data_IF_098695011351
#
_entry.id   IF_098695011351
#
_cell.length_a   1.000
_cell.length_b   1.000
_cell.length_c   1.000
_cell.angle_alpha   90.00
_cell.angle_beta   90.00
_cell.angle_gamma   90.00
#
_symmetry.space_group_name_H-M   'P 1'
#
loop_
_entity.id
_entity.type
_entity.pdbx_description
1 polymer ?
#
# COMPACT_ATOMS: atom_id res chain seq x y z
N UNK A 1 10.18 9.00 20.89
CA UNK A 1 10.26 8.54 20.94
C UNK A 1 9.68 7.96 20.76
N UNK A 2 9.79 6.92 20.91
CA UNK A 2 9.04 6.25 20.59
C UNK A 2 8.08 6.12 20.99
N UNK A 3 8.13 5.78 22.03
CA UNK A 3 7.98 4.93 22.27
C UNK A 3 6.82 4.13 22.48
N UNK A 4 5.32 4.41 22.19
CA UNK A 4 4.56 3.56 21.33
C UNK A 4 4.58 2.93 20.04
N UNK A 5 5.87 2.79 19.95
CA UNK A 5 6.39 1.47 18.66
C UNK A 5 5.32 0.69 18.21
N UNK A 6 5.00 -0.08 19.11
CA UNK A 6 4.52 -1.50 19.40
C UNK A 6 2.70 -1.19 19.32
N UNK A 7 2.47 0.07 19.91
CA UNK A 7 1.15 -0.06 19.96
C UNK A 7 0.63 0.28 18.74
N UNK A 8 -0.73 -0.53 18.15
CA UNK A 8 -1.79 -0.30 16.74
C UNK A 8 -2.46 0.68 17.38
N UNK A 9 -2.67 2.30 16.78
CA UNK A 9 -3.25 3.05 17.32
C UNK A 9 -4.36 2.91 16.66
N UNK A 10 -5.78 2.92 17.38
CA UNK A 10 -6.62 2.92 16.41
C UNK A 10 -7.18 4.18 15.33
N UNK A 11 -6.29 4.78 15.91
CA UNK A 11 -6.44 6.44 15.21
C UNK A 11 -6.14 6.39 13.85
N UNK A 12 -4.92 5.86 13.27
CA UNK A 12 -4.49 5.76 12.42
C UNK A 12 -5.05 5.97 10.96
N UNK A 13 -4.95 6.46 10.22
CA UNK A 13 -5.61 6.72 8.89
C UNK A 13 -4.70 7.09 7.79
N UNK A 14 -5.40 6.48 6.42
CA UNK A 14 -4.61 6.90 5.23
C UNK A 14 -5.24 7.31 4.31
N UNK A 15 -5.29 8.45 3.84
CA UNK A 15 -6.06 9.58 3.15
C UNK A 15 -5.25 8.99 1.63
N UNK A 16 -6.44 8.81 0.54
CA UNK A 16 -5.97 8.31 -0.73
C UNK A 16 -6.66 8.96 -1.67
N UNK A 17 -6.21 9.49 -2.93
CA UNK A 17 -7.00 10.16 -3.62
C UNK A 17 -7.47 8.89 -4.97
N UNK A 18 -8.99 9.10 -5.28
CA UNK A 18 -9.33 8.40 -6.68
C UNK A 18 -8.50 8.12 -8.02
N UNK A 19 -7.90 8.88 -8.29
CA UNK A 19 -6.66 8.81 -9.38
C UNK A 19 -5.43 7.42 -8.99
N UNK A 20 -5.10 8.12 -7.67
CA UNK A 20 -4.36 7.37 -6.85
C UNK A 20 -5.11 5.57 -7.30
N UNK A 21 -5.70 5.22 -6.43
CA UNK A 21 -6.28 4.19 -6.41
C UNK A 21 -6.70 3.72 -7.97
N UNK A 22 -6.64 4.39 -9.04
CA UNK A 22 -7.19 3.80 -10.09
C UNK A 22 -6.04 3.45 -10.75
N UNK A 23 -4.71 4.19 -10.36
CA UNK A 23 -3.41 3.68 -11.07
C UNK A 23 -3.30 2.51 -10.30
N UNK A 24 -3.45 2.62 -8.91
CA UNK A 24 -3.37 0.80 -8.30
C UNK A 24 -3.92 -0.09 -8.99
N UNK A 25 -5.27 0.16 -9.23
CA UNK A 25 -6.07 -1.13 -10.07
C UNK A 25 -5.72 -1.21 -11.45
N UNK A 26 -4.88 0.02 -12.18
CA UNK A 26 -4.79 -0.32 -13.63
C UNK A 26 -3.27 -1.16 -13.40
N UNK A 27 -2.38 -0.72 -12.72
CA UNK A 27 -1.03 -1.38 -12.54
C UNK A 27 -1.34 -2.98 -12.29
N UNK A 28 -1.90 -3.07 -11.47
CA UNK A 28 -1.83 -4.45 -10.85
C UNK A 28 -3.07 -5.70 -11.66
N UNK A 29 -4.03 -4.89 -12.89
CA UNK A 29 -4.82 -5.68 -13.59
C UNK A 29 -3.71 -6.01 -14.92
N UNK A 30 -2.55 -5.08 -15.23
CA UNK A 30 -1.41 -5.05 -16.11
C UNK A 30 -0.76 -6.02 -15.57
N UNK A 31 -0.27 -6.77 -14.58
CA UNK A 31 0.52 -7.77 -13.83
C UNK A 31 -0.72 -9.15 -13.75
N UNK A 32 -1.58 -9.01 -14.29
CA UNK A 32 -2.33 -10.33 -14.41
C UNK A 32 -1.83 -11.36 -14.81
N UNK A 33 -1.27 -12.65 -14.49
CA UNK A 33 -1.54 -13.36 -13.44
C UNK A 33 -0.44 -13.13 -12.54
N UNK A 34 -0.14 -12.25 -12.60
CA UNK A 34 1.23 -12.24 -11.30
C UNK A 34 0.75 -11.25 -10.65
N UNK A 35 1.31 -11.27 -9.03
CA UNK A 35 0.52 -9.77 -7.97
C UNK A 35 1.39 -8.87 -8.62
N UNK A 36 0.90 -7.81 -8.29
CA UNK A 36 1.24 -6.26 -8.85
C UNK A 36 1.94 -5.60 -7.21
N UNK A 37 2.27 -4.58 -7.43
CA UNK A 37 3.15 -4.30 -6.31
C UNK A 37 3.58 -2.43 -6.46
N UNK A 38 4.09 -2.17 -5.16
CA UNK A 38 4.43 -0.62 -5.40
C UNK A 38 4.21 -0.01 -4.39
N UNK A 39 4.83 1.12 -3.70
CA UNK A 39 4.91 1.74 -3.06
C UNK A 39 4.41 2.86 -2.43
N UNK A 40 3.88 3.84 -1.40
CA UNK A 40 3.32 4.92 -1.26
C UNK A 40 4.30 6.13 -0.52
N UNK A 41 4.30 7.05 -0.90
CA UNK A 41 4.98 8.72 -0.50
C UNK A 41 4.15 9.26 0.02
N UNK A 42 3.93 9.92 1.25
CA UNK A 42 3.69 11.30 1.33
C UNK A 42 4.26 11.91 2.30
N UNK A 43 3.16 12.52 3.21
CA UNK A 43 3.52 13.39 4.68
C UNK A 43 2.71 12.87 5.45
N UNK A 44 3.19 12.77 6.49
CA UNK A 44 2.08 13.10 8.18
C UNK A 44 1.35 14.18 8.43
N UNK A 45 0.17 14.28 8.40
CA UNK A 45 -0.15 15.11 9.31
C UNK A 45 -1.14 14.66 10.64
N UNK A 46 -0.98 14.41 11.94
CA UNK A 46 -1.25 13.98 12.75
C UNK A 46 -0.92 12.56 12.84
N UNK A 47 -1.97 11.81 12.69
CA UNK A 47 -2.19 10.39 12.61
C UNK A 47 -2.53 10.37 11.47
N UNK A 48 -2.73 11.29 10.55
CA UNK A 48 -3.47 10.91 9.20
C UNK A 48 -2.14 10.79 8.31
N UNK A 49 -1.98 9.68 7.01
CA UNK A 49 -1.45 10.06 6.13
C UNK A 49 -1.57 10.06 5.34
N UNK A 50 -1.39 10.83 4.23
CA UNK A 50 -1.38 11.64 3.41
C UNK A 50 -0.86 11.09 1.91
N UNK A 51 -0.92 10.47 0.95
CA UNK A 51 -0.41 9.67 -0.12
C UNK A 51 -0.25 10.72 -1.49
N UNK A 52 0.94 11.80 -1.08
CA UNK A 52 1.09 12.36 -2.51
C UNK A 52 1.82 11.45 -3.39
N UNK A 53 1.92 10.42 -3.72
CA UNK A 53 2.71 9.67 -4.66
C UNK A 53 2.74 8.44 -4.60
N UNK A 54 2.22 7.69 -5.68
CA UNK A 54 1.96 5.78 -5.73
C UNK A 54 3.51 5.47 -6.81
N UNK A 55 4.19 5.12 -6.42
CA UNK A 55 5.02 4.46 -7.07
C UNK A 55 4.87 2.91 -7.49
N UNK A 56 4.41 2.77 -8.99
CA UNK A 56 4.14 1.51 -9.50
C UNK A 56 5.49 0.85 -9.94
N UNK A 57 5.90 -0.38 -9.63
CA UNK A 57 6.60 -1.17 -9.26
C UNK A 57 6.79 -2.67 -9.72
N UNK A 58 7.92 -2.92 -10.07
CA UNK A 58 7.72 -4.50 -10.94
C UNK A 58 7.95 -5.30 -9.80
N UNK A 59 6.76 -6.72 -10.01
CA UNK A 59 7.49 -7.68 -9.62
C UNK A 59 8.01 -8.49 -10.23
N UNK A 60 9.35 -8.55 -9.94
CA UNK A 60 10.25 -9.68 -9.88
C UNK A 60 10.14 -10.94 -9.70
N UNK A 61 9.38 -11.84 -9.10
CA UNK A 61 9.20 -12.83 -8.80
C UNK A 61 8.26 -13.18 -10.02
N UNK A 62 7.72 -12.34 -10.58
CA UNK A 62 6.52 -13.04 -11.44
C UNK A 62 5.61 -14.11 -11.04
N UNK A 63 4.90 -13.77 -9.51
CA UNK A 63 4.64 -14.67 -9.14
C UNK A 63 3.01 -14.14 -9.25
N UNK A 64 1.83 -14.94 -9.30
CA UNK A 64 0.60 -14.70 -8.54
C UNK A 64 0.22 -14.72 -7.22
N UNK A 65 1.02 -15.36 -6.50
CA UNK A 65 1.16 -15.94 -4.56
C UNK A 65 2.10 -15.17 -4.03
N UNK A 66 2.62 -14.22 -4.77
CA UNK A 66 3.91 -13.14 -3.72
C UNK A 66 4.56 -12.31 -4.73
N UNK A 67 5.45 -11.48 -4.09
CA UNK A 67 5.96 -10.38 -4.90
C UNK A 67 7.57 -10.00 -4.22
N UNK A 68 8.32 -9.28 -4.96
CA UNK A 68 9.67 -9.14 -5.23
C UNK A 68 9.44 -7.70 -5.31
N UNK A 69 10.18 -6.67 -5.03
CA UNK A 69 10.15 -5.35 -5.53
C UNK A 69 11.89 -5.22 -6.11
N UNK A 70 11.45 -4.83 -7.46
CA UNK A 70 12.93 -4.35 -8.21
C UNK A 70 13.72 -3.67 -7.35
N UNK A 71 14.72 -3.69 -6.75
CA UNK A 71 15.53 -3.38 -6.03
C UNK A 71 16.30 -1.58 -5.97
N UNK A 72 16.30 -1.73 -7.89
CA UNK A 72 16.38 -0.61 -8.40
C UNK A 72 15.73 0.69 -8.51
N UNK A 73 14.30 0.21 -8.73
CA UNK A 73 13.30 0.51 -8.88
C UNK A 73 12.94 1.28 -7.17
N UNK A 74 12.70 0.74 -6.14
CA UNK A 74 13.05 0.95 -4.92
C UNK A 74 13.52 2.24 -4.60
N UNK A 75 14.98 2.53 -5.04
CA UNK A 75 16.12 2.83 -4.60
C UNK A 75 15.59 4.21 -5.44
N UNK A 76 15.00 4.62 -6.47
CA UNK A 76 14.87 5.78 -7.04
C UNK A 76 13.18 6.13 -6.43
N UNK A 77 12.54 5.39 -5.91
CA UNK A 77 11.48 5.66 -5.54
C UNK A 77 11.43 6.32 -4.67
N UNK A 78 12.44 6.09 -3.30
CA UNK A 78 12.97 6.49 -1.97
C UNK A 78 13.68 7.33 -1.90
N UNK A 79 14.60 7.37 -2.81
CA UNK A 79 15.40 8.74 -3.44
C UNK A 79 14.21 10.23 -4.10
N UNK A 80 13.57 9.52 -4.56
CA UNK A 80 12.34 10.52 -5.42
C UNK A 80 11.50 11.03 -4.09
N UNK A 81 11.05 10.37 -2.87
CA UNK A 81 10.85 10.55 -1.84
C UNK A 81 11.37 11.59 -1.15
N UNK A 82 12.59 11.30 -1.17
CA UNK A 82 13.64 12.11 -0.26
C UNK A 82 13.56 13.71 -1.13
N UNK A 83 13.55 13.77 -2.21
CA UNK A 83 13.79 15.09 -2.83
C UNK A 83 12.72 16.02 -2.65
N UNK A 84 11.72 14.82 -2.69
CA UNK A 84 10.01 15.88 -2.31
C UNK A 84 9.99 16.41 -0.85
N UNK A 85 10.71 15.72 0.04
CA UNK A 85 10.34 16.10 1.29
C UNK A 85 9.11 15.13 1.98
N UNK A 86 8.87 13.82 1.44
CA UNK A 86 7.92 12.96 1.53
C UNK A 86 8.43 11.66 2.46
N UNK A 87 7.64 10.96 3.13
CA UNK A 87 8.37 9.81 4.03
C UNK A 87 7.71 8.40 3.62
N UNK A 88 8.08 7.20 3.45
CA UNK A 88 7.64 6.26 2.70
C UNK A 88 5.98 5.88 4.08
N UNK A 89 5.24 5.65 3.49
CA UNK A 89 3.98 5.40 3.85
C UNK A 89 3.36 4.01 4.44
N UNK A 90 3.76 3.28 2.78
CA UNK A 90 3.43 2.03 3.01
C UNK A 90 3.89 1.32 1.80
N UNK A 91 3.17 0.45 1.56
CA UNK A 91 3.14 -0.27 0.55
C UNK A 91 1.95 -0.83 -0.20
N UNK A 92 1.41 -1.24 -1.65
CA UNK A 92 0.51 -1.81 -1.95
C UNK A 92 1.09 -3.57 -2.57
N UNK A 93 0.04 -4.52 -2.76
CA UNK A 93 0.41 -5.55 -3.44
C UNK A 93 -1.01 -5.58 -3.76
N UNK A 94 -1.51 -6.33 -4.90
CA UNK A 94 -2.55 -7.14 -5.75
C UNK A 94 -2.54 -8.74 -5.23
N UNK A 95 -3.87 -9.10 -4.89
CA UNK A 95 -3.79 -10.37 -4.70
C UNK A 95 -5.00 -10.70 -6.22
N UNK A 96 -4.02 -11.83 -6.73
CA UNK A 96 -4.97 -12.11 -8.44
C UNK A 96 -6.34 -12.88 -8.06
N UNK A 97 -6.22 -13.86 -6.95
CA UNK A 97 -7.69 -14.62 -7.04
C UNK A 97 -7.88 -14.88 -5.89
N UNK A 98 -7.53 -14.16 -4.56
CA UNK A 98 -7.95 -14.06 -3.09
C UNK A 98 -8.63 -12.28 -2.76
N UNK A 99 -9.29 -12.80 -1.42
CA UNK A 99 -9.69 -11.73 -0.69
C UNK A 99 -8.70 -10.56 -0.77
N UNK A 100 -8.97 -9.28 -0.58
CA UNK A 100 -8.03 -7.99 0.61
C UNK A 100 -7.81 -8.57 1.56
N UNK A 101 -7.38 -9.48 2.21
CA UNK A 101 -6.55 -9.40 3.36
C UNK A 101 -5.18 -9.88 3.60
N UNK A 102 -4.43 -9.95 4.03
CA UNK A 102 -3.31 -10.54 4.63
C UNK A 102 -3.24 -11.59 4.24
N UNK A 103 -2.42 -12.32 3.42
CA UNK A 103 -1.72 -14.20 3.41
C UNK A 103 -0.73 -14.36 4.70
N UNK A 104 -0.61 -15.16 5.00
CA UNK A 104 0.57 -15.75 6.37
C UNK A 104 1.61 -15.06 6.28
N UNK A 105 1.92 -14.93 4.71
CA UNK A 105 2.85 -14.77 4.16
C UNK A 105 3.41 -12.90 4.28
N UNK A 106 1.97 -12.29 3.76
CA UNK A 106 2.08 -11.22 4.08
C UNK A 106 1.99 -10.90 5.54
N UNK A 107 1.95 -11.03 6.75
CA UNK A 107 2.07 -11.30 8.08
C UNK A 107 3.26 -11.35 7.97
N UNK A 108 4.08 -12.21 7.48
CA UNK A 108 5.16 -12.95 8.25
C UNK A 108 6.52 -11.94 7.79
N UNK A 109 6.11 -11.16 6.50
CA UNK A 109 7.18 -10.59 6.09
C UNK A 109 6.82 -8.90 6.08
N UNK A 110 5.94 -8.43 7.25
CA UNK A 110 5.34 -7.13 7.55
C UNK A 110 6.36 -6.78 8.52
N UNK A 111 7.06 -5.90 8.28
CA UNK A 111 8.50 -5.67 9.52
C UNK A 111 8.44 -4.59 10.21
N UNK A 112 7.48 -3.47 9.73
CA UNK A 112 7.53 -2.17 10.10
C UNK A 112 5.80 -1.79 10.53
N UNK A 113 5.26 -1.68 11.56
CA UNK A 113 4.36 -1.71 12.25
C UNK A 113 3.38 -0.36 11.95
N UNK A 114 4.60 0.98 11.47
CA UNK A 114 3.99 1.88 11.31
C UNK A 114 3.77 2.10 9.60
N UNK A 115 3.94 1.28 9.14
CA UNK A 115 3.43 1.26 7.35
C UNK A 115 2.10 0.89 6.97
N UNK A 116 1.53 1.03 6.08
CA UNK A 116 0.59 1.04 5.92
C UNK A 116 0.35 -0.30 4.67
N UNK A 117 -0.11 -1.50 4.86
CA UNK A 117 0.21 -2.27 4.05
C UNK A 117 -1.14 -2.34 3.17
N UNK A 118 -1.71 -2.47 1.79
CA UNK A 118 -2.58 -2.13 0.60
C UNK A 118 -3.06 -3.01 0.08
N UNK A 119 -3.75 -3.80 -0.03
CA UNK A 119 -3.67 -5.07 -0.60
C UNK A 119 -5.32 -4.95 -1.42
N UNK A 120 -4.49 -5.04 -2.87
CA UNK A 120 -5.93 -4.95 -4.07
C UNK A 120 -6.50 -6.29 -4.16
N UNK A 121 -7.57 -6.69 -4.37
CA UNK A 121 -8.33 -7.88 -4.31
C UNK A 121 -8.62 -7.86 -5.79
N UNK A 122 -8.38 -8.50 -7.10
CA UNK A 122 -8.90 -8.92 -8.05
C UNK A 122 -9.50 -10.23 -8.44
N UNK A 123 -10.34 -10.50 -7.22
CA UNK A 123 -10.76 -12.43 -7.45
C UNK A 123 -12.20 -12.19 -8.01
N UNK A 124 -12.74 -10.82 -7.62
CA UNK A 124 -14.58 -10.21 -9.05
C UNK A 124 -13.33 -8.97 -9.63
N UNK A 125 -13.35 -9.53 -10.80
CA UNK A 125 -12.20 -8.51 -11.63
C UNK A 125 -12.94 -7.35 -11.94
N UNK A 126 -14.92 -7.46 -11.89
CA UNK A 126 -14.94 -6.02 -12.04
C UNK A 126 -15.67 -5.15 -11.25
N UNK A 127 -15.31 -5.38 -10.13
CA UNK A 127 -15.09 -5.25 -8.76
C UNK A 127 -13.94 -5.20 -7.84
N UNK A 128 -13.09 -4.52 -8.58
CA UNK A 128 -11.97 -4.50 -7.32
C UNK A 128 -11.77 -4.24 -5.84
N UNK A 129 -11.51 -4.56 -4.77
CA UNK A 129 -11.18 -4.32 -3.70
C UNK A 129 -10.61 -3.74 -2.91
N UNK A 130 -10.10 -2.85 -2.71
CA UNK A 130 -8.77 -2.15 -1.81
C UNK A 130 -9.11 -1.77 -0.17
N UNK A 131 -8.07 -2.32 0.35
CA UNK A 131 -8.25 -1.99 1.33
C UNK A 131 -7.18 -1.62 2.45
N UNK A 132 -6.34 -0.95 3.50
CA UNK A 132 -5.54 -0.83 4.00
C UNK A 132 -5.52 -1.58 5.36
N UNK A 133 -4.39 -2.09 5.46
CA UNK A 133 -4.07 -3.23 6.81
C UNK A 133 -2.69 -2.42 7.57
N UNK A 134 -2.48 -2.35 9.19
CA UNK A 134 -1.73 -2.05 9.79
C UNK A 134 -1.30 -3.33 10.58
N UNK A 135 0.37 -3.93 10.52
CA UNK A 135 -0.02 -5.27 11.07
C UNK A 135 1.55 -5.08 11.78
N UNK A 136 1.53 -5.74 13.23
CA UNK A 136 2.24 -5.42 14.23
C UNK A 136 2.38 -7.11 14.83
N UNK A 137 3.91 -7.82 14.26
CA UNK A 137 3.65 -8.87 14.56
C UNK A 137 2.74 -10.02 14.24
N UNK A 138 1.85 -10.70 15.29
CA UNK A 138 0.66 -11.23 14.35
C UNK A 138 -0.62 -10.62 14.18
N UNK A 139 -0.51 -9.32 14.94
CA UNK A 139 -1.87 -8.53 15.20
C UNK A 139 -1.78 -8.04 13.99
N UNK A 140 -3.14 -8.27 13.02
CA UNK A 140 -3.47 -7.78 11.79
C UNK A 140 -4.36 -6.87 12.07
N UNK A 141 -4.75 -5.41 11.51
CA UNK A 141 -5.92 -4.53 12.37
C UNK A 141 -6.41 -3.58 10.45
N UNK A 142 -7.33 -3.79 10.24
CA UNK A 142 -8.03 -2.73 9.33
C UNK A 142 -7.68 -1.65 9.77
N UNK A 143 -6.90 -0.64 8.57
CA UNK A 143 -6.95 0.89 8.60
C UNK A 143 -7.64 1.39 7.88
N UNK A 144 -8.78 2.28 8.68
CA UNK A 144 -9.22 3.17 8.27
C UNK A 144 -8.49 4.16 6.90
N UNK A 145 -9.50 3.85 5.49
CA UNK A 145 -9.03 4.67 4.51
C UNK A 145 -9.99 5.00 4.22
N UNK A 146 -9.48 6.91 3.87
CA UNK A 146 -10.24 8.20 3.46
C UNK A 146 -9.91 8.60 2.00
N UNK A 147 -10.67 8.72 1.33
CA UNK A 147 -10.80 9.07 -0.03
C UNK A 147 -10.47 10.83 -0.23
N UNK A 148 -9.59 11.29 -0.56
CA UNK A 148 -9.01 12.59 -0.47
C UNK A 148 -10.25 12.63 -1.55
N UNK A 149 -10.65 13.95 -1.52
CA UNK A 149 -11.11 14.66 -1.83
C UNK A 149 -11.19 14.26 -3.62
N UNK A 150 -11.74 14.40 -4.23
CA UNK A 150 -11.92 14.33 -5.16
C UNK A 150 -12.82 15.31 -5.15
N UNK A 151 -12.35 16.33 -6.29
CA UNK A 151 -12.29 17.43 -6.44
C UNK A 151 -13.11 17.68 -7.91
N UNK A 152 -14.03 17.27 -7.90
CA UNK A 152 -14.96 17.28 -9.07
C UNK A 152 -14.44 17.72 -9.87
N UNK A 153 -14.39 18.66 -10.13
CA UNK A 153 -14.33 19.19 -11.06
C UNK A 153 -13.88 20.24 -10.79
N UNK A 154 -13.45 19.87 -10.63
CA UNK A 154 -12.95 20.75 -10.52
C UNK A 154 -13.69 20.57 -11.11
#
# INVERSE_FOLDING_TARGET
MPADSNKMRGTFMIMINQQQIQDIVRHSRNCLPNEGCGLLGGIWEGECKMVKKVYLLRNIDESPKHFSMDAREQFAAVADMRKNGWNLLGNFHSHPATPSRPSLEDIRLAFDPSLSYLILSLLQPDCPVLNSFLICSNDVKKEKMIHSEWVPYG
#
